data_IF_545209527828
#
_entry.id   IF_545209527828
#
_cell.length_a   1.000
_cell.length_b   1.000
_cell.length_c   1.000
_cell.angle_alpha   90.00
_cell.angle_beta   90.00
_cell.angle_gamma   90.00
#
_symmetry.space_group_name_H-M   'P 1'
#
loop_
_entity.id
_entity.type
_entity.pdbx_description
1 polymer ?
#
# COMPACT_ATOMS: atom_id res chain seq x y z
N UNK A 1 -13.23 -7.98 17.42
CA UNK A 1 -12.46 -7.82 16.85
C UNK A 1 -12.10 -6.07 16.08
N UNK A 2 -10.14 -6.76 16.40
CA UNK A 2 -9.53 -5.21 16.70
C UNK A 2 -9.87 -4.64 15.03
N UNK A 3 -10.28 -3.11 15.55
CA UNK A 3 -10.64 -2.69 14.55
C UNK A 3 -9.05 -2.22 13.94
N UNK A 4 -8.47 -2.12 12.67
CA UNK A 4 -7.39 -1.07 12.31
C UNK A 4 -7.53 0.17 11.86
N UNK A 5 -6.87 0.68 12.83
CA UNK A 5 -6.30 2.35 12.82
C UNK A 5 -5.21 2.72 12.62
N UNK A 6 -5.29 3.88 11.15
CA UNK A 6 -4.30 4.63 11.11
C UNK A 6 -4.69 5.65 11.34
N UNK A 7 -3.22 6.62 11.60
CA UNK A 7 -2.91 8.14 11.70
C UNK A 7 -2.45 8.60 10.31
N UNK A 8 -2.60 9.63 9.94
CA UNK A 8 -1.81 10.21 8.68
C UNK A 8 -1.66 11.63 8.76
N UNK A 9 -0.30 11.78 9.38
CA UNK A 9 -0.31 13.40 9.31
C UNK A 9 0.12 13.81 8.08
N UNK A 10 -0.55 14.21 6.93
CA UNK A 10 -0.10 14.86 5.41
C UNK A 10 -0.50 16.34 5.60
N UNK A 11 0.27 17.20 5.27
CA UNK A 11 0.52 18.46 5.09
C UNK A 11 -0.25 19.39 5.73
N UNK A 12 0.10 19.01 7.11
CA UNK A 12 -0.62 19.96 8.69
C UNK A 12 -2.09 19.42 8.49
N UNK A 13 -2.35 18.43 7.95
CA UNK A 13 -3.44 17.70 8.17
C UNK A 13 -3.61 16.24 8.64
N UNK A 14 -4.12 16.08 10.12
CA UNK A 14 -4.11 14.68 10.82
C UNK A 14 -5.55 14.05 9.82
N UNK A 15 -5.28 13.07 9.57
CA UNK A 15 -6.12 11.90 9.09
C UNK A 15 -6.66 10.65 9.42
N UNK A 16 -7.76 10.45 10.14
CA UNK A 16 -7.92 9.01 10.82
C UNK A 16 -8.71 7.98 9.84
N UNK A 17 -8.24 6.99 9.79
CA UNK A 17 -8.55 6.29 9.06
C UNK A 17 -9.20 4.67 9.77
N UNK A 18 -10.01 4.44 10.24
CA UNK A 18 -10.99 3.71 10.87
C UNK A 18 -12.07 2.74 10.06
N UNK A 19 -12.28 1.59 10.25
CA UNK A 19 -13.32 0.82 9.85
C UNK A 19 -12.80 0.61 8.36
N UNK A 20 -11.70 -0.43 7.65
CA UNK A 20 -11.55 -0.96 6.80
C UNK A 20 -12.56 -1.16 5.38
N UNK A 21 -12.64 -0.39 4.24
CA UNK A 21 -13.53 -1.53 3.69
C UNK A 21 -13.11 -3.19 3.08
N UNK A 22 -11.65 -2.86 2.95
CA UNK A 22 -10.96 -3.86 2.68
C UNK A 22 -9.40 -4.07 3.08
N UNK A 23 -8.96 -4.69 3.92
CA UNK A 23 -7.34 -4.98 3.57
C UNK A 23 -6.58 -5.89 2.82
N UNK A 24 -5.84 -5.31 2.37
CA UNK A 24 -4.23 -6.10 1.70
C UNK A 24 -3.74 -5.94 2.06
N UNK A 25 -3.03 -7.19 2.42
CA UNK A 25 -1.64 -7.18 2.42
C UNK A 25 -1.03 -8.48 2.35
N UNK A 26 0.66 -9.09 1.72
CA UNK A 26 0.86 -9.70 1.63
C UNK A 26 2.57 -9.79 2.09
N UNK A 27 2.85 -11.62 2.50
CA UNK A 27 4.50 -11.21 2.99
C UNK A 27 5.43 -12.00 2.53
N UNK A 28 4.88 -12.00 0.81
CA UNK A 28 5.92 -13.05 -0.30
C UNK A 28 6.17 -11.35 -1.34
N UNK A 29 7.49 -11.39 -2.04
CA UNK A 29 7.87 -10.67 -3.22
C UNK A 29 7.16 -10.91 -3.88
N UNK A 30 6.90 -11.64 -4.16
CA UNK A 30 6.12 -12.73 -5.83
C UNK A 30 4.83 -11.65 -5.97
N UNK A 31 4.58 -11.19 -4.90
CA UNK A 31 2.82 -11.14 -4.49
C UNK A 31 2.64 -9.67 -4.25
N UNK A 32 4.14 -8.66 -4.55
CA UNK A 32 3.71 -7.35 -3.97
C UNK A 32 3.17 -6.95 -5.27
N UNK A 33 3.23 -6.85 -6.41
CA UNK A 33 2.75 -6.08 -7.64
C UNK A 33 1.53 -6.34 -7.81
N UNK A 34 1.11 -7.33 -7.16
CA UNK A 34 -0.27 -7.61 -7.11
C UNK A 34 -1.30 -7.12 -6.40
N UNK A 35 -0.38 -7.14 -5.57
CA UNK A 35 -1.39 -6.34 -3.98
C UNK A 35 -1.38 -4.44 -4.73
N UNK A 36 -0.38 -4.35 -4.97
CA UNK A 36 -0.41 -2.86 -5.39
C UNK A 36 -1.14 -2.25 -6.38
N UNK A 37 -1.37 -3.65 -7.70
CA UNK A 37 -2.61 -3.29 -8.31
C UNK A 37 -3.81 -3.04 -8.25
N UNK A 38 -3.86 -4.02 -6.81
CA UNK A 38 -5.31 -4.08 -6.11
C UNK A 38 -5.30 -2.21 -5.78
N UNK A 39 -4.38 -1.96 -4.38
CA UNK A 39 -4.55 -1.02 -4.51
C UNK A 39 -4.44 0.24 -5.41
N UNK A 40 -4.13 0.09 -6.18
CA UNK A 40 -4.57 1.39 -7.78
C UNK A 40 -5.82 1.03 -8.17
N UNK A 41 -6.23 -0.31 -7.82
CA UNK A 41 -7.42 -0.51 -8.46
C UNK A 41 -8.73 0.27 -7.65
N UNK A 42 -8.66 0.10 -6.25
CA UNK A 42 -9.68 1.03 -5.01
C UNK A 42 -9.50 2.23 -5.35
N UNK A 43 -8.05 2.56 -5.47
CA UNK A 43 -7.89 4.18 -5.78
C UNK A 43 -8.72 4.87 -7.08
N UNK A 44 -8.29 4.18 -7.95
CA UNK A 44 -9.08 4.66 -9.32
C UNK A 44 -9.95 4.83 -9.24
N UNK A 45 -11.02 4.07 -8.51
CA UNK A 45 -12.38 3.83 -7.91
C UNK A 45 -12.88 4.81 -7.21
N UNK A 46 -11.91 6.10 -6.99
CA UNK A 46 -12.09 6.98 -5.41
C UNK A 46 -11.66 6.73 -4.00
N UNK A 47 -11.67 5.44 -4.25
CA UNK A 47 -10.85 4.67 -2.43
C UNK A 47 -10.27 5.68 -2.09
N UNK A 48 -9.80 5.85 -0.98
CA UNK A 48 -8.56 5.76 0.00
C UNK A 48 -8.20 4.91 0.00
N UNK A 49 -6.38 4.64 -0.18
CA UNK A 49 -5.99 3.58 0.36
C UNK A 49 -4.90 4.32 1.14
N UNK A 50 -4.84 3.20 2.47
CA UNK A 50 -3.82 3.91 3.57
C UNK A 50 -2.98 2.84 3.90
N UNK A 51 -1.69 2.77 4.54
CA UNK A 51 -0.57 1.56 4.57
C UNK A 51 0.70 1.84 4.74
N UNK A 52 1.41 0.63 4.63
CA UNK A 52 2.85 1.18 4.67
C UNK A 52 3.34 -0.07 4.20
N UNK A 53 4.57 0.32 3.28
CA UNK A 53 5.48 -1.08 2.66
C UNK A 53 6.55 -1.04 2.84
N UNK A 54 7.25 -2.44 3.16
CA UNK A 54 8.32 -2.77 3.75
C UNK A 54 9.33 -1.96 2.62
N UNK A 55 10.79 -2.03 3.34
CA UNK A 55 11.86 -1.47 2.27
C UNK A 55 12.23 -3.16 1.61
N UNK A 56 12.01 -3.60 2.42
CA UNK A 56 12.58 -5.28 1.24
C UNK A 56 11.44 -5.40 -0.07
N UNK A 57 10.00 -4.52 0.14
CA UNK A 57 9.31 -4.98 -0.96
C UNK A 57 9.57 -4.66 -1.85
N UNK A 58 10.25 -3.49 -1.94
CA UNK A 58 11.25 -2.89 -3.07
C UNK A 58 12.11 -3.83 -4.06
N UNK A 59 12.51 -4.69 -3.66
CA UNK A 59 13.07 -5.97 -4.10
C UNK A 59 11.97 -6.63 -5.58
N UNK A 60 10.94 -6.44 -5.46
CA UNK A 60 9.77 -7.33 -6.08
C UNK A 60 9.98 -6.59 -7.35
N UNK A 61 10.56 -5.14 -7.50
CA UNK A 61 10.60 -4.23 -8.96
C UNK A 61 11.96 -4.33 -9.68
N UNK A 62 13.30 -4.55 -8.71
CA UNK A 62 14.27 -4.71 -9.43
C UNK A 62 14.86 -5.24 -10.21
N UNK A 63 13.61 -6.21 -10.85
CA UNK A 63 13.78 -7.05 -12.54
C UNK A 63 13.33 -6.24 -13.79
N UNK A 64 12.65 -4.98 -12.92
CA UNK A 64 12.20 -3.56 -13.75
C UNK A 64 12.89 -2.98 -14.28
N UNK A 65 13.66 -2.57 -13.70
CA UNK A 65 14.84 -1.53 -13.35
C UNK A 65 16.28 -1.82 -14.21
N UNK A 66 15.98 -1.79 -16.12
CA UNK A 66 16.90 -1.84 -16.53
C UNK A 66 17.62 -0.11 -16.18
N UNK A 67 17.79 0.36 -14.98
CA UNK A 67 18.61 1.30 -14.98
C UNK A 67 19.99 0.78 -15.25
N UNK A 68 20.81 1.34 -17.05
CA UNK A 68 22.16 0.77 -17.16
C UNK A 68 23.04 1.85 -15.71
N UNK A 69 24.00 1.52 -15.16
CA UNK A 69 24.51 2.13 -14.61
C UNK A 69 25.77 2.38 -15.25
#
# INVERSE_FOLDING_TARGET
>A
MSSAKIVLDFNGQTRYFTNPLKVISCNKLSQVQGVLAQAENYQKKGYWVVGFISYEAGYAFEKYNNVKK
#
